data_IF_634050249154
#
_entry.id   IF_634050249154
#
_cell.length_a   1.000
_cell.length_b   1.000
_cell.length_c   1.000
_cell.angle_alpha   90.00
_cell.angle_beta   90.00
_cell.angle_gamma   90.00
#
_symmetry.space_group_name_H-M   'P 1'
#
loop_
_entity.id
_entity.type
_entity.pdbx_description
1 polymer ?
#
# COMPACT_ATOMS: atom_id res chain seq x y z
N UNK A 1 -2.21 10.61 -11.11
CA UNK A 1 -1.34 9.50 -9.75
C UNK A 1 -1.41 8.50 -10.81
N UNK A 2 0.27 7.27 -10.19
CA UNK A 2 0.47 6.29 -10.63
C UNK A 2 1.19 5.19 -9.58
N UNK A 3 0.35 4.22 -9.55
CA UNK A 3 0.90 2.75 -8.87
C UNK A 3 1.43 1.95 -9.05
N UNK A 4 2.75 1.73 -8.89
CA UNK A 4 3.20 0.29 -9.34
C UNK A 4 3.66 -0.82 -8.30
N UNK A 5 2.58 -1.71 -8.52
CA UNK A 5 3.35 -2.75 -7.28
C UNK A 5 5.02 -3.41 -7.63
N UNK A 6 5.63 -3.44 -6.94
CA UNK A 6 6.77 -3.71 -6.68
C UNK A 6 6.89 -5.50 -6.15
N UNK A 7 5.77 -5.38 -5.49
CA UNK A 7 5.97 -6.80 -4.22
C UNK A 7 5.09 -7.28 -3.94
N UNK A 8 4.55 -8.78 -4.41
CA UNK A 8 3.03 -9.01 -4.21
C UNK A 8 3.32 -10.65 -4.31
N UNK A 9 2.35 -11.75 -3.96
CA UNK A 9 2.39 -13.10 -3.82
C UNK A 9 2.61 -13.30 -5.28
N UNK A 10 1.80 -12.93 -6.40
CA UNK A 10 1.73 -13.07 -7.31
C UNK A 10 2.48 -12.16 -8.63
N UNK A 11 3.02 -12.98 -9.92
CA UNK A 11 3.62 -12.15 -10.78
C UNK A 11 2.41 -11.43 -11.95
N UNK A 12 2.36 -10.70 -11.93
CA UNK A 12 1.64 -9.87 -13.20
C UNK A 12 2.67 -9.69 -14.50
N UNK A 13 3.53 -9.06 -14.32
CA UNK A 13 4.69 -9.18 -15.26
C UNK A 13 6.06 -10.05 -15.44
N UNK A 14 6.06 -10.74 -16.55
CA UNK A 14 6.95 -11.83 -16.48
C UNK A 14 8.08 -11.29 -16.35
N UNK A 15 9.70 -12.18 -15.38
CA UNK A 15 10.80 -11.65 -15.28
C UNK A 15 10.69 -10.81 -13.79
N UNK A 16 9.70 -10.79 -13.60
CA UNK A 16 9.91 -10.12 -11.95
C UNK A 16 9.58 -11.31 -10.92
N UNK A 17 9.84 -11.35 -9.84
CA UNK A 17 9.75 -12.37 -8.57
C UNK A 17 8.54 -12.01 -7.70
N UNK A 18 7.60 -13.13 -6.96
CA UNK A 18 6.81 -12.82 -6.63
C UNK A 18 7.31 -13.66 -5.05
N UNK A 19 6.85 -13.13 -4.08
CA UNK A 19 7.15 -13.73 -2.87
C UNK A 19 6.00 -13.08 -1.55
N UNK A 20 5.79 -13.50 -0.63
CA UNK A 20 4.96 -13.50 0.71
C UNK A 20 5.03 -11.86 1.06
N UNK A 21 4.15 -11.23 0.71
CA UNK A 21 4.45 -9.83 1.10
C UNK A 21 4.04 -8.63 0.03
N UNK A 22 4.03 -7.30 0.52
CA UNK A 22 3.29 -6.39 0.12
C UNK A 22 4.29 -5.16 -0.05
N UNK A 23 4.24 -4.70 -1.23
CA UNK A 23 4.95 -3.01 -1.31
C UNK A 23 4.44 -2.69 -2.72
N UNK A 24 3.93 -1.51 -3.05
CA UNK A 24 3.62 -0.70 -4.23
C UNK A 24 4.38 0.62 -4.17
N UNK A 25 4.91 1.31 -5.11
CA UNK A 25 5.17 2.98 -5.29
C UNK A 25 3.88 3.77 -5.77
N UNK A 26 3.85 4.67 -5.35
CA UNK A 26 3.08 5.53 -5.11
C UNK A 26 3.92 6.83 -5.44
N UNK A 27 3.32 7.42 -6.37
CA UNK A 27 3.86 9.03 -7.51
C UNK A 27 2.54 9.36 -7.80
N UNK A 28 2.67 11.06 -7.59
CA UNK A 28 1.80 11.59 -7.31
C UNK A 28 2.38 12.78 -8.04
N UNK A 29 1.91 13.79 -9.08
CA UNK A 29 2.61 14.84 -9.11
C UNK A 29 3.33 15.59 -8.28
N UNK A 30 4.01 16.35 -8.43
CA UNK A 30 4.79 17.78 -7.28
C UNK A 30 4.49 17.32 -5.99
N UNK A 31 4.38 15.32 -5.79
CA UNK A 31 4.75 15.12 -4.26
C UNK A 31 6.18 14.64 -4.09
N UNK A 32 6.50 14.20 -2.91
CA UNK A 32 7.36 12.76 -2.71
C UNK A 32 6.74 11.94 -3.36
N UNK A 33 7.85 11.19 -3.95
CA UNK A 33 7.75 9.46 -3.77
C UNK A 33 7.29 8.31 -3.22
N UNK A 34 6.28 7.92 -2.61
CA UNK A 34 6.33 6.77 -1.47
C UNK A 34 6.22 5.36 -1.83
N UNK A 35 7.05 5.00 -0.85
CA UNK A 35 7.07 3.31 -1.11
C UNK A 35 6.62 3.06 0.19
N UNK A 36 4.87 2.40 -0.55
CA UNK A 36 4.29 1.54 0.55
C UNK A 36 4.52 -0.18 0.53
N UNK A 37 5.25 0.07 2.04
CA UNK A 37 5.60 -1.33 2.89
C UNK A 37 6.98 -1.71 1.72
N UNK A 38 7.70 -2.95 2.41
CA UNK A 38 8.51 -3.23 1.94
C UNK A 38 8.85 -4.70 1.63
N UNK A 39 7.41 -5.34 1.70
CA UNK A 39 7.77 -6.82 1.34
C UNK A 39 8.56 -7.88 2.52
N UNK A 40 8.52 -8.44 2.39
CA UNK A 40 9.36 -9.84 3.48
C UNK A 40 10.87 -9.84 3.44
N UNK A 41 11.36 -9.44 1.92
CA UNK A 41 13.07 -9.65 1.53
C UNK A 41 12.87 -8.61 0.71
N UNK A 42 14.30 -7.40 1.41
CA UNK A 42 14.65 -6.68 0.57
C UNK A 42 15.42 -6.75 -0.60
N UNK A 43 16.34 -7.88 -0.90
CA UNK A 43 16.47 -8.78 -2.04
C UNK A 43 16.00 -8.72 -3.17
N UNK A 44 14.34 -9.52 -2.95
CA UNK A 44 13.52 -9.65 -3.85
C UNK A 44 13.11 -8.10 -4.06
N UNK A 45 12.78 -7.16 -2.77
CA UNK A 45 12.40 -5.97 -3.33
C UNK A 45 12.98 -5.10 -4.01
N UNK A 46 14.50 -5.23 -3.73
CA UNK A 46 15.35 -4.65 -4.93
C UNK A 46 15.56 -4.58 -6.21
N UNK A 47 15.67 -6.22 -6.12
CA UNK A 47 15.90 -6.86 -7.54
C UNK A 47 14.95 -6.73 -8.27
N UNK A 48 13.51 -6.50 -8.14
CA UNK A 48 11.87 -5.77 -8.83
C UNK A 48 12.19 -4.81 -8.71
N UNK A 49 12.71 -3.75 -8.12
CA UNK A 49 12.67 -2.32 -8.39
C UNK A 49 13.70 -2.40 -9.25
N UNK A 50 14.93 -2.27 -9.43
CA UNK A 50 16.10 -2.94 -10.71
C UNK A 50 15.37 -3.07 -12.38
N UNK A 51 14.71 -4.20 -11.91
CA UNK A 51 13.77 -5.00 -13.61
C UNK A 51 12.70 -3.56 -13.83
N UNK A 52 12.06 -3.34 -12.67
CA UNK A 52 10.77 -2.26 -12.93
C UNK A 52 11.55 -0.91 -13.81
N UNK A 53 13.28 -0.45 -13.57
CA UNK A 53 13.88 0.63 -13.77
C UNK A 53 13.56 1.61 -12.82
N UNK A 54 13.14 1.39 -11.28
CA UNK A 54 13.08 2.06 -10.23
C UNK A 54 13.91 1.98 -9.62
N UNK A 55 14.83 3.11 -9.22
CA UNK A 55 16.29 3.80 -8.48
C UNK A 55 15.92 3.62 -6.92
N UNK A 56 16.16 3.14 -5.91
CA UNK A 56 15.87 3.12 -4.66
C UNK A 56 16.36 4.35 -3.98
N UNK A 57 17.07 5.06 -4.89
CA UNK A 57 17.83 6.44 -4.34
C UNK A 57 16.74 7.35 -4.58
N UNK A 58 15.72 7.23 -5.56
CA UNK A 58 14.51 7.87 -6.07
C UNK A 58 13.23 7.79 -5.18
N UNK A 59 13.57 7.15 -4.22
CA UNK A 59 12.49 7.07 -2.85
C UNK A 59 12.50 8.09 -2.06
N UNK A 60 11.77 8.86 -1.46
CA UNK A 60 11.40 10.33 -1.20
C UNK A 60 11.69 9.34 0.52
N UNK A 61 10.15 8.93 0.61
CA UNK A 61 9.81 8.85 1.89
C UNK A 61 8.93 6.82 1.53
N UNK A 62 8.83 6.69 2.98
CA UNK A 62 8.35 5.46 3.12
C UNK A 62 7.46 5.50 4.05
N UNK A 63 6.58 4.46 3.75
CA UNK A 63 4.84 4.30 4.45
C UNK A 63 4.79 2.82 4.77
N UNK A 64 4.77 2.29 6.43
CA UNK A 64 4.39 1.19 6.81
C UNK A 64 3.43 1.19 7.37
N UNK A 65 2.81 0.14 6.86
CA UNK A 65 0.86 0.12 6.96
C UNK A 65 1.13 -0.44 8.41
N UNK A 66 1.52 -1.71 8.33
CA UNK A 66 1.80 -2.23 9.77
C UNK A 66 3.06 -2.82 10.00
N UNK A 67 3.14 -3.22 11.57
CA UNK A 67 5.07 -4.56 12.19
C UNK A 67 4.96 -4.98 12.38
N UNK A 68 4.28 -5.99 10.64
CA UNK A 68 4.44 -7.64 10.32
C UNK A 68 5.90 -7.78 9.88
N UNK A 69 6.25 -8.85 9.38
CA UNK A 69 7.68 -9.34 9.18
C UNK A 69 7.34 -9.00 7.03
N UNK A 70 6.77 -9.35 6.71
CA UNK A 70 6.41 -9.46 5.41
C UNK A 70 5.58 -7.94 5.02
N UNK A 71 5.59 -6.79 5.63
CA UNK A 71 5.55 -5.39 5.03
C UNK A 71 6.67 -4.94 5.76
N UNK A 72 7.44 -5.23 6.67
CA UNK A 72 8.99 -4.31 7.16
C UNK A 72 10.05 -4.98 6.32
N UNK A 73 9.73 -6.46 6.12
CA UNK A 73 11.31 -7.62 5.96
C UNK A 73 12.19 -6.04 5.04
N UNK A 74 12.06 -5.50 3.99
CA UNK A 74 12.69 -5.09 3.00
C UNK A 74 13.23 -3.44 4.18
N UNK A 75 12.84 -3.26 4.78
CA UNK A 75 13.34 -1.69 5.55
C UNK A 75 14.89 -1.25 5.49
N UNK A 76 15.63 -2.64 6.39
CA UNK A 76 16.72 -2.68 6.54
C UNK A 76 17.59 -2.52 5.30
N UNK A 77 17.58 -3.61 4.08
CA UNK A 77 18.26 -3.51 3.15
C UNK A 77 17.86 -2.28 2.55
N UNK A 78 16.68 -1.37 2.44
CA UNK A 78 16.34 -0.13 1.40
C UNK A 78 17.14 0.88 2.45
N UNK A 79 17.32 1.04 3.83
CA UNK A 79 18.29 1.82 4.78
C UNK A 79 19.71 1.59 4.55
N UNK A 80 20.20 0.44 3.98
CA UNK A 80 21.56 0.60 3.46
C UNK A 80 22.21 1.51 2.06
N UNK A 81 21.11 1.69 1.14
CA UNK A 81 20.67 2.41 -0.17
C UNK A 81 20.79 3.79 0.88
N UNK A 82 19.73 3.91 0.96
CA UNK A 82 19.70 5.05 1.26
C UNK A 82 19.34 5.64 2.86
N UNK A 83 20.01 6.08 3.83
CA UNK A 83 19.95 5.63 5.38
C UNK A 83 19.02 6.89 5.73
N UNK A 84 18.88 7.82 4.98
CA UNK A 84 17.85 9.15 5.35
C UNK A 84 16.66 9.37 5.10
N UNK A 85 16.38 7.63 4.68
CA UNK A 85 14.83 8.05 4.40
C UNK A 85 14.15 8.41 5.58
N UNK A 86 13.00 8.84 5.43
CA UNK A 86 11.87 9.25 6.36
C UNK A 86 10.82 8.09 6.36
N UNK A 87 10.13 7.37 7.69
CA UNK A 87 9.76 6.48 7.54
C UNK A 87 8.55 6.99 8.56
N UNK A 88 7.04 6.97 8.25
CA UNK A 88 5.74 6.63 8.68
C UNK A 88 5.84 5.79 9.06
N UNK A 89 5.44 5.24 9.91
CA UNK A 89 4.76 3.85 10.97
C UNK A 89 3.61 4.77 11.80
N UNK A 90 2.73 3.11 11.90
CA UNK A 90 1.78 3.21 12.76
C UNK A 90 2.80 3.19 14.55
N UNK A 91 1.63 3.76 15.49
CA UNK A 91 1.94 3.71 16.61
C UNK A 91 2.53 2.55 16.95
N UNK A 92 1.92 1.60 17.18
CA UNK A 92 2.16 0.37 17.03
C UNK A 92 3.70 -0.42 16.74
N UNK A 93 4.16 0.69 16.06
CA UNK A 93 5.48 -0.15 15.64
C UNK A 93 7.04 0.11 16.48
N UNK A 94 7.37 -1.38 15.95
CA UNK A 94 8.43 -1.93 17.06
C UNK A 94 10.04 -0.81 17.37
N UNK A 95 10.52 -1.03 15.72
CA UNK A 95 11.40 -0.35 15.58
C UNK A 95 11.78 0.85 16.07
N UNK A 96 12.94 0.92 16.51
CA UNK A 96 13.34 2.51 16.89
C UNK A 96 14.10 3.44 15.41
N UNK A 97 14.39 4.60 15.35
CA UNK A 97 15.29 5.12 14.44
C UNK A 97 14.75 6.34 14.69
N UNK A 98 15.98 7.46 14.16
CA UNK A 98 15.62 9.01 14.47
C UNK A 98 15.00 9.43 12.82
N UNK A 99 14.36 8.61 11.65
CA UNK A 99 13.76 9.20 10.99
C UNK A 99 12.26 8.30 10.95
N UNK A 100 11.91 7.94 11.99
CA UNK A 100 10.81 7.50 12.20
C UNK A 100 10.04 8.40 12.34
N UNK A 101 8.78 8.77 11.95
CA UNK A 101 7.60 9.50 12.24
C UNK A 101 6.26 8.56 12.56
N UNK A 102 6.07 8.30 14.08
CA UNK A 102 4.95 7.73 14.80
C UNK A 102 3.81 8.43 14.25
N UNK A 103 2.77 8.00 13.44
CA UNK A 103 1.51 8.36 13.16
C UNK A 103 0.40 7.44 14.04
N UNK A 104 -0.30 7.76 15.14
CA UNK A 104 -1.49 7.43 16.05
C UNK A 104 -3.10 8.15 15.40
N UNK A 105 -3.37 9.01 15.78
CA UNK A 105 -4.71 9.67 14.35
C UNK A 105 -4.86 10.20 13.21
N UNK A 106 -5.25 9.91 12.76
CA UNK A 106 -5.68 10.85 11.23
C UNK A 106 -4.77 11.94 11.13
N UNK A 107 -4.29 12.29 9.96
CA UNK A 107 -3.29 13.10 9.81
C UNK A 107 -3.19 13.73 8.16
N UNK A 108 -2.90 14.69 7.64
CA UNK A 108 -2.77 14.85 6.58
C UNK A 108 -0.97 14.92 6.28
N UNK A 109 -0.17 14.21 5.69
CA UNK A 109 1.33 14.12 5.32
C UNK A 109 1.97 14.90 4.43
N UNK A 110 1.14 14.94 3.03
CA UNK A 110 1.12 15.85 2.06
C UNK A 110 -0.28 16.56 2.18
N UNK A 111 0.07 17.64 1.05
CA UNK A 111 -0.92 18.26 0.21
C UNK A 111 -1.75 16.84 -0.33
N UNK A 112 -3.12 16.85 0.33
CA UNK A 112 -4.13 15.60 -0.04
C UNK A 112 -3.43 14.31 -0.47
N UNK A 113 -2.56 13.92 0.72
CA UNK A 113 -2.11 12.38 0.85
C UNK A 113 -2.51 12.33 2.52
N UNK A 114 -2.84 11.26 3.23
CA UNK A 114 -3.23 11.20 4.43
C UNK A 114 -2.80 9.91 4.80
N UNK A 115 -2.68 9.34 6.28
CA UNK A 115 -2.78 8.48 6.59
C UNK A 115 -3.94 8.21 7.66
N UNK A 116 -4.50 7.45 7.60
CA UNK A 116 -6.21 6.68 8.27
C UNK A 116 -5.96 7.36 9.88
N UNK A 117 -4.71 7.35 10.31
CA UNK A 117 -4.08 7.08 11.65
C UNK A 117 -4.14 5.44 11.94
N UNK A 118 -3.72 4.67 12.93
CA UNK A 118 -3.76 3.78 13.61
C UNK A 118 -4.97 3.61 14.04
N UNK A 119 -5.55 2.47 13.29
CA UNK A 119 -6.53 1.49 13.14
C UNK A 119 -6.55 0.24 14.24
N UNK A 120 -7.54 -0.07 14.94
CA UNK A 120 -7.65 -1.37 15.75
C UNK A 120 -5.80 -1.49 16.89
N UNK A 121 -5.17 -0.53 16.35
CA UNK A 121 -3.81 -0.64 17.54
C UNK A 121 -2.95 -1.32 16.93
N UNK A 122 -2.98 -1.55 15.43
CA UNK A 122 -2.47 -2.28 14.47
C UNK A 122 -1.93 -2.06 13.28
N UNK A 123 -2.77 -0.82 12.65
CA UNK A 123 -2.22 -0.88 11.13
C UNK A 123 -3.21 0.43 10.94
N UNK A 124 -2.24 1.52 9.80
CA UNK A 124 -2.93 2.57 9.24
C UNK A 124 -2.86 2.34 7.43
N UNK A 125 -3.67 3.46 6.97
CA UNK A 125 -3.98 2.90 5.33
C UNK A 125 -3.81 4.59 4.89
N UNK A 126 -2.89 4.47 3.09
CA UNK A 126 -2.40 5.73 2.92
C UNK A 126 -3.54 6.29 2.40
N UNK A 127 -4.11 7.13 2.16
CA UNK A 127 -5.06 8.01 1.47
C UNK A 127 -4.60 8.99 0.59
N UNK A 128 -5.07 9.25 -0.75
CA UNK A 128 -4.31 9.99 -1.81
C UNK A 128 -5.80 10.15 -2.50
N UNK A 129 -5.81 11.90 -2.49
CA UNK A 129 -7.00 12.26 -3.33
C UNK A 129 -6.93 12.79 -4.58
N UNK A 130 -7.34 12.34 -5.77
CA UNK A 130 -7.28 12.52 -7.04
C UNK A 130 -8.77 13.28 -7.79
N UNK A 131 -8.59 13.29 -8.92
CA UNK A 131 -9.89 14.16 -9.35
C UNK A 131 -11.30 13.26 -9.09
N UNK A 132 -10.61 11.48 -9.15
CA UNK A 132 -12.38 11.01 -9.37
C UNK A 132 -12.67 10.75 -8.13
N UNK A 133 -11.52 11.11 -7.06
CA UNK A 133 -11.87 10.75 -5.54
C UNK A 133 -11.13 9.98 -4.75
N UNK A 134 -11.40 9.70 -3.51
CA UNK A 134 -9.90 9.11 -2.47
C UNK A 134 -9.67 7.77 -3.54
N UNK A 135 -8.13 7.01 -3.30
CA UNK A 135 -7.37 6.31 -3.27
C UNK A 135 -7.21 6.04 -1.84
N UNK A 136 -7.86 4.46 -1.89
CA UNK A 136 -7.08 4.13 -0.12
C UNK A 136 -6.12 2.95 -0.64
N UNK A 137 -4.70 3.25 0.06
CA UNK A 137 -4.07 1.84 -0.30
C UNK A 137 -3.48 0.90 1.12
N UNK A 138 -3.54 -0.05 1.22
CA UNK A 138 -3.93 -0.71 2.75
C UNK A 138 -2.80 -2.05 2.58
N UNK A 139 -1.93 -2.16 3.65
CA UNK A 139 -1.40 -3.64 3.58
C UNK A 139 -2.04 -4.81 3.40
N UNK A 140 -3.00 -4.94 4.88
CA UNK A 140 -3.71 -6.68 4.79
C UNK A 140 -5.12 -6.47 5.67
N UNK A 141 -5.64 -5.07 5.63
CA UNK A 141 -7.17 -4.61 6.00
C UNK A 141 -7.20 -5.56 7.27
N UNK A 142 -6.36 -5.37 8.70
CA UNK A 142 -6.37 -5.80 9.77
C UNK A 142 -7.30 -5.46 10.34
N UNK A 143 -7.59 -4.28 10.13
CA UNK A 143 -8.62 -3.47 11.03
C UNK A 143 -10.43 -3.55 10.69
N UNK A 144 -10.06 -4.64 9.80
CA UNK A 144 -11.18 -4.80 8.23
C UNK A 144 -11.80 -3.88 7.01
N UNK A 145 -11.57 -3.93 6.42
CA UNK A 145 -12.11 -3.15 5.09
C UNK A 145 -13.03 -2.04 5.32
N UNK A 146 -14.78 -2.54 5.85
CA UNK A 146 -15.18 -1.31 6.40
C UNK A 146 -15.14 -0.10 7.10
N UNK A 147 -14.23 -0.40 8.35
CA UNK A 147 -13.34 0.54 9.33
C UNK A 147 -12.61 1.48 8.80
N UNK A 148 -11.42 0.46 7.45
CA UNK A 148 -10.53 1.76 7.27
C UNK A 148 -11.34 2.58 5.87
N UNK A 149 -12.50 1.87 5.00
CA UNK A 149 -13.15 2.78 4.14
C UNK A 149 -14.05 3.99 4.97
N UNK A 150 -14.42 3.94 6.66
CA UNK A 150 -15.26 4.84 6.89
C UNK A 150 -14.08 5.35 7.46
N UNK A 151 -12.95 5.40 8.28
CA UNK A 151 -11.64 6.02 8.17
C UNK A 151 -11.24 6.64 6.76
N UNK A 152 -11.17 6.22 6.21
CA UNK A 152 -10.59 7.31 5.19
C UNK A 152 -11.81 8.38 4.63
N UNK A 153 -13.44 7.63 4.27
CA UNK A 153 -14.42 8.50 4.14
C UNK A 153 -14.57 9.95 4.32
N UNK A 154 -13.56 10.17 5.85
CA UNK A 154 -13.48 11.67 6.80
C UNK A 154 -12.89 13.02 5.31
N UNK A 155 -11.67 12.26 4.72
CA UNK A 155 -11.28 12.96 4.09
C UNK A 155 -11.92 13.10 2.55
N UNK A 156 -13.12 12.68 1.89
CA UNK A 156 -14.42 12.49 0.97
C UNK A 156 -14.38 10.97 0.38
N UNK A 157 -15.48 10.87 -0.81
CA UNK A 157 -15.69 10.26 -1.40
C UNK A 157 -14.60 8.94 -2.17
N UNK A 158 -14.25 7.42 -1.16
CA UNK A 158 -13.60 6.90 -1.72
C UNK A 158 -13.89 6.18 -3.19
N UNK A 159 -12.86 6.24 -3.74
CA UNK A 159 -12.71 5.86 -5.34
C UNK A 159 -12.61 4.69 -5.51
N UNK A 160 -11.32 4.39 -5.23
CA UNK A 160 -10.42 3.03 -5.08
C UNK A 160 -9.83 2.70 -4.02
N UNK A 161 -9.73 0.92 -4.04
CA UNK A 161 -9.23 0.43 -2.73
C UNK A 161 -8.11 -0.78 -3.52
N UNK A 162 -7.26 -0.55 -3.19
CA UNK A 162 -5.67 -0.90 -3.86
C UNK A 162 -5.01 -2.39 -2.37
N UNK A 163 -4.54 -3.27 -2.08
CA UNK A 163 -3.66 -3.60 -1.69
C UNK A 163 -4.36 -5.17 -0.78
N UNK A 164 -4.10 -5.82 0.05
CA UNK A 164 -4.45 -7.30 0.91
C UNK A 164 -5.59 -6.51 2.09
N UNK A 165 -6.65 -7.37 1.07
CA UNK A 165 -7.78 -7.55 2.58
C UNK A 165 -8.06 -8.63 3.14
N UNK A 166 -7.36 -9.87 3.61
CA UNK A 166 -7.03 -10.77 4.09
C UNK A 166 -8.42 -11.79 3.66
N UNK A 167 -9.34 -12.34 5.10
CA UNK A 167 -10.48 -12.87 4.97
C UNK A 167 -11.64 -12.06 4.68
N UNK A 168 -11.56 -10.91 4.03
CA UNK A 168 -12.74 -9.83 3.67
C UNK A 168 -13.94 -10.80 3.05
N UNK A 169 -15.12 -10.65 3.44
CA UNK A 169 -16.01 -10.97 2.83
C UNK A 169 -17.55 -10.25 2.83
N UNK A 170 -17.56 -9.01 3.15
CA UNK A 170 -18.35 -8.08 3.14
C UNK A 170 -18.73 -7.53 1.75
N UNK A 171 -18.61 -8.56 0.69
CA UNK A 171 -18.58 -7.68 -0.30
C UNK A 171 -19.31 -6.53 -1.24
N UNK A 172 -20.52 -6.35 -0.56
CA UNK A 172 -21.15 -4.87 -0.48
C UNK A 172 -20.28 -3.78 -0.43
N UNK A 173 -19.78 -3.66 0.72
CA UNK A 173 -19.10 -2.72 1.04
C UNK A 173 -17.89 -1.99 -0.04
N UNK A 174 -17.84 -3.04 -1.16
CA UNK A 174 -16.95 -2.78 -2.54
C UNK A 174 -18.18 -1.74 -3.72
N UNK A 175 -19.56 -1.95 -3.16
CA UNK A 175 -20.68 -1.60 -4.05
C UNK A 175 -20.37 -0.02 -4.98
N UNK A 176 -19.73 0.66 -4.13
CA UNK A 176 -19.87 1.74 -4.09
C UNK A 176 -18.13 2.05 -4.56
N UNK A 177 -17.46 1.70 -4.82
CA UNK A 177 -16.23 1.87 -5.15
C UNK A 177 -16.30 1.67 -6.99
N UNK A 178 -15.39 2.16 -7.47
CA UNK A 178 -14.86 1.89 -9.18
C UNK A 178 -14.11 1.22 -8.75
N UNK A 179 -13.28 0.98 -7.98
CA UNK A 179 -11.82 0.04 -8.66
C UNK A 179 -11.12 -0.68 -7.80
N UNK A 180 -11.34 -1.88 -7.44
CA UNK A 180 -11.06 -2.80 -6.44
C UNK A 180 -9.58 -3.80 -6.83
N UNK A 181 -7.93 -3.57 -6.67
CA UNK A 181 -7.16 -4.35 -7.01
C UNK A 181 -6.49 -4.97 -5.65
N UNK A 182 -7.53 -6.47 -5.36
CA UNK A 182 -7.01 -6.99 -4.22
C UNK A 182 -6.19 -7.72 -4.66
N UNK A 183 -5.24 -7.50 -3.38
CA UNK A 183 -3.42 -7.92 -3.60
C UNK A 183 -3.34 -9.09 -2.57
N UNK A 184 -1.88 -9.72 -2.60
CA UNK A 184 -1.29 -10.06 -1.47
C UNK A 184 -2.21 -10.91 -0.61
N UNK A 185 -2.73 -10.47 0.84
CA UNK A 185 -2.99 -11.77 1.65
C UNK A 185 -4.64 -12.06 1.34
N UNK A 186 -4.99 -11.26 -0.37
CA UNK A 186 -6.58 -11.31 -0.22
C UNK A 186 -7.10 -12.37 -0.71
N UNK A 187 -8.36 -13.74 0.34
CA UNK A 187 -7.97 -14.79 0.52
C UNK A 187 -9.54 -14.75 -0.89
N UNK A 188 -10.26 -14.14 -1.09
CA UNK A 188 -11.37 -13.94 -1.99
C UNK A 188 -11.70 -13.36 -3.48
N UNK A 189 -10.16 -13.17 -3.47
CA UNK A 189 -9.78 -12.72 -5.31
C UNK A 189 -11.12 -13.06 -6.14
N UNK A 190 -11.31 -14.03 -6.96
CA UNK A 190 -12.42 -14.76 -7.79
C UNK A 190 -13.65 -14.43 -7.23
N UNK A 191 -14.04 -14.39 -5.94
CA UNK A 191 -15.34 -13.95 -5.49
C UNK A 191 -15.66 -12.65 -5.95
N UNK A 192 -14.76 -11.39 -5.56
CA UNK A 192 -14.47 -10.34 -5.79
C UNK A 192 -14.54 -9.92 -7.41
N UNK A 193 -13.65 -10.47 -8.26
CA UNK A 193 -13.88 -10.39 -9.94
C UNK A 193 -15.23 -11.07 -10.11
N UNK A 194 -15.63 -11.89 -9.90
CA UNK A 194 -17.16 -12.31 -10.30
C UNK A 194 -18.06 -11.30 -10.27
N UNK A 195 -17.93 -10.61 -8.70
CA UNK A 195 -19.24 -9.89 -8.31
C UNK A 195 -19.06 -8.28 -8.96
N UNK A 196 -17.57 -8.12 -9.26
CA UNK A 196 -17.54 -6.87 -9.86
C UNK A 196 -16.44 -6.73 -11.09
N UNK A 197 -16.71 -7.65 -12.15
CA UNK A 197 -15.68 -7.41 -12.95
C UNK A 197 -15.21 -6.17 -13.54
N UNK A 198 -16.70 -4.95 -13.69
CA UNK A 198 -16.19 -4.22 -13.96
C UNK A 198 -15.08 -3.37 -13.37
N UNK A 199 -14.74 -3.76 -12.25
CA UNK A 199 -14.22 -3.07 -11.03
C UNK A 199 -12.99 -3.29 -10.93
N UNK A 200 -12.58 -4.50 -11.03
CA UNK A 200 -11.48 -5.76 -10.37
C UNK A 200 -10.82 -5.20 -11.46
N UNK A 201 -9.44 -5.05 -10.73
CA UNK A 201 -8.33 -4.42 -11.59
C UNK A 201 -7.21 -6.19 -10.75
N UNK A 202 -6.51 -6.83 -11.95
CA UNK A 202 -5.61 -7.81 -11.52
C UNK A 202 -4.08 -7.08 -10.60
N UNK A 203 -3.75 -7.95 -9.54
CA UNK A 203 -3.07 -7.30 -9.09
C UNK A 203 -1.82 -8.29 -9.35
N UNK A 204 -0.24 -8.28 -8.56
CA UNK A 204 0.65 -9.01 -8.81
C UNK A 204 1.76 -7.89 -9.71
N UNK A 205 3.06 -8.51 -8.99
CA UNK A 205 4.15 -7.62 -9.44
C UNK A 205 4.76 -7.14 -10.75
N UNK A 206 4.98 -5.70 -10.85
CA UNK A 206 4.79 -5.02 -12.28
C UNK A 206 3.51 -4.54 -12.49
N UNK A 207 2.26 -5.19 -11.93
CA UNK A 207 1.18 -3.84 -11.85
C UNK A 207 1.54 -2.74 -12.18
N UNK A 208 0.92 -2.16 -13.18
CA UNK A 208 1.04 -0.54 -13.38
C UNK A 208 -0.79 0.08 -13.13
N UNK A 209 -0.91 0.52 -12.30
CA UNK A 209 -2.19 1.13 -12.00
C UNK A 209 -1.96 2.82 -12.27
N UNK A 210 -3.12 3.60 -13.23
CA UNK A 210 -2.99 4.95 -13.57
C UNK A 210 -4.73 5.42 -12.76
N UNK A 211 -4.60 6.30 -12.28
CA UNK A 211 -5.51 6.93 -11.38
C UNK A 211 -5.85 8.33 -12.01
#
# INVERSE_FOLDING_TARGET
>A
MKITLIYDNEVYKKGLRSDWGFSCLVEVEDRPRILFDTGANGGTLLDNMKKLDIKPESIDEVFISHDHWDHVGGVPDLLKVKPDLKIYVPESYRSKGNNIVRIKEPIEIHENMWSTGELSGIEQSLVVKTERGLVVIDGCSHPGVGNILRAASQFGRVYALIGGLHGFREFDLLKDLELVCPCHCTQHISEIKRLYPDKYVEGGVGRIIEL
#
